data_IF_109912404591
#
_entry.id   IF_109912404591
#
_cell.length_a   1.000
_cell.length_b   1.000
_cell.length_c   1.000
_cell.angle_alpha   90.00
_cell.angle_beta   90.00
_cell.angle_gamma   90.00
#
_symmetry.space_group_name_H-M   'P 1'
#
loop_
_entity.id
_entity.type
_entity.pdbx_description
1 polymer ?
#
# COMPACT_ATOMS: atom_id res chain seq x y z
N UNK A 1 1.77 3.05 -18.72
CA UNK A 1 2.32 3.76 -18.48
C UNK A 1 1.46 5.09 -17.40
N UNK A 2 1.91 4.94 -16.25
CA UNK A 2 1.05 6.23 -15.34
C UNK A 2 1.47 7.21 -16.03
N UNK A 3 0.08 8.33 -16.23
CA UNK A 3 -0.36 9.15 -17.35
C UNK A 3 0.27 10.60 -16.20
N UNK A 4 0.38 10.43 -15.26
CA UNK A 4 0.35 11.73 -13.96
C UNK A 4 -1.08 12.10 -13.50
N UNK A 5 -2.38 10.76 -13.55
CA UNK A 5 -3.05 11.10 -12.73
C UNK A 5 -3.72 9.59 -11.89
N UNK A 6 -2.86 9.19 -11.41
CA UNK A 6 -2.58 8.40 -10.12
C UNK A 6 -2.83 8.66 -8.95
N UNK A 7 -4.39 8.43 -8.75
CA UNK A 7 -4.65 8.39 -7.60
C UNK A 7 -4.59 7.62 -6.11
N UNK A 8 -3.84 7.68 -5.19
CA UNK A 8 -3.12 6.69 -4.33
C UNK A 8 -4.60 6.41 -2.88
N UNK A 9 -4.80 5.46 -2.67
CA UNK A 9 -5.49 5.05 -1.64
C UNK A 9 -4.45 4.49 -0.88
N UNK A 10 -5.43 4.27 0.64
CA UNK A 10 -4.98 3.61 1.63
C UNK A 10 -5.84 2.70 2.53
N UNK A 11 -5.57 1.27 2.71
CA UNK A 11 -6.41 0.44 3.30
C UNK A 11 -6.74 0.70 4.78
N UNK A 12 -7.87 0.76 4.98
CA UNK A 12 -8.26 0.96 6.77
C UNK A 12 -7.44 -0.28 7.61
N UNK A 13 -7.53 -1.22 7.15
CA UNK A 13 -6.64 -2.37 8.22
C UNK A 13 -5.02 -2.12 7.63
N UNK A 14 -4.58 -1.41 7.13
CA UNK A 14 -3.22 -1.03 7.43
C UNK A 14 -3.06 0.58 8.30
N UNK A 15 -3.96 1.12 8.13
CA UNK A 15 -4.07 2.45 9.24
C UNK A 15 -4.34 1.75 10.73
N UNK A 16 -5.13 1.08 10.63
CA UNK A 16 -5.44 0.14 12.45
C UNK A 16 -3.83 -0.31 12.56
N UNK A 17 -3.33 -1.25 11.80
CA UNK A 17 -1.66 -1.57 12.00
C UNK A 17 -0.68 -0.25 12.23
N UNK A 18 -0.83 0.74 11.22
CA UNK A 18 -0.11 1.78 11.54
C UNK A 18 -0.25 2.65 12.94
N UNK A 19 -1.55 2.36 13.35
CA UNK A 19 -2.32 3.13 14.54
C UNK A 19 -1.45 1.93 16.12
N UNK A 20 -1.44 0.66 16.12
CA UNK A 20 -0.69 0.13 16.63
C UNK A 20 0.40 0.37 16.51
N UNK A 21 1.71 0.17 15.74
CA UNK A 21 3.14 0.71 15.48
C UNK A 21 3.88 1.93 15.90
N UNK A 22 2.30 2.75 15.30
CA UNK A 22 3.26 4.29 15.79
C UNK A 22 3.63 4.52 17.37
N UNK A 23 2.66 3.66 18.51
CA UNK A 23 3.45 3.53 19.94
C UNK A 23 4.87 3.06 20.00
N UNK A 24 5.12 2.51 19.55
CA UNK A 24 6.89 2.18 19.63
C UNK A 24 7.78 2.59 18.32
N UNK A 25 7.70 2.77 17.45
CA UNK A 25 8.08 3.20 16.00
C UNK A 25 7.79 4.60 15.82
N UNK A 26 9.06 5.62 15.40
CA UNK A 26 8.66 6.62 15.19
C UNK A 26 8.48 7.01 13.81
N UNK A 27 9.31 5.91 12.46
CA UNK A 27 8.54 5.87 10.86
C UNK A 27 6.71 5.15 11.01
N UNK A 28 6.57 4.83 11.71
CA UNK A 28 4.94 4.44 11.51
C UNK A 28 4.54 5.80 12.35
N UNK A 29 4.76 6.41 13.06
CA UNK A 29 4.43 7.61 13.36
C UNK A 29 4.38 8.91 12.19
N UNK A 30 5.03 8.91 11.69
CA UNK A 30 5.55 9.57 10.57
C UNK A 30 4.29 9.31 9.37
N UNK A 31 4.37 8.15 9.15
CA UNK A 31 3.56 7.28 8.26
C UNK A 31 2.20 7.99 8.70
N UNK A 32 1.70 7.86 10.05
CA UNK A 32 0.14 8.27 10.30
C UNK A 32 -0.21 9.96 9.80
N UNK A 33 1.35 10.49 10.06
CA UNK A 33 0.99 11.89 9.78
C UNK A 33 0.78 12.11 8.61
N UNK A 34 1.21 11.40 7.73
CA UNK A 34 1.63 11.35 6.07
C UNK A 34 -0.09 10.96 5.54
N UNK A 35 -0.38 9.96 5.93
CA UNK A 35 -1.66 9.56 4.95
C UNK A 35 -3.04 10.18 5.26
N UNK A 36 -3.11 11.32 6.18
CA UNK A 36 -4.20 11.91 6.11
C UNK A 36 -4.64 12.91 4.75
N UNK A 37 -3.55 12.77 3.91
CA UNK A 37 -3.66 13.32 2.68
C UNK A 37 -4.34 12.10 1.49
N UNK A 38 -4.35 11.22 1.56
CA UNK A 38 -4.80 9.98 1.36
C UNK A 38 -5.98 9.15 1.08
N UNK A 39 -6.85 9.43 0.30
CA UNK A 39 -8.11 8.66 0.16
C UNK A 39 -8.27 7.01 1.27
N UNK A 40 -9.25 7.31 1.90
CA UNK A 40 -9.06 5.56 3.17
C UNK A 40 -10.07 4.88 1.74
N UNK A 41 -9.71 3.49 1.45
CA UNK A 41 -10.37 2.68 0.88
C UNK A 41 -10.68 1.47 2.12
N UNK A 42 -12.58 1.02 2.42
CA UNK A 42 -12.56 0.28 3.17
C UNK A 42 -12.10 -1.13 3.13
N UNK A 43 -11.53 -1.87 3.40
CA UNK A 43 -10.70 -3.05 3.64
C UNK A 43 -11.08 -4.14 4.68
N UNK A 44 -11.91 -5.24 4.41
CA UNK A 44 -11.91 -6.40 5.65
C UNK A 44 -10.93 -7.48 5.25
N UNK A 45 -10.42 -7.99 6.49
CA UNK A 45 -8.91 -8.79 6.47
C UNK A 45 -7.95 -8.20 7.68
N UNK A 46 -7.02 -8.61 7.51
CA UNK A 46 -5.70 -8.40 8.29
C UNK A 46 -4.72 -8.34 7.52
N UNK A 47 -3.81 -7.70 7.93
CA UNK A 47 -2.11 -7.20 7.15
C UNK A 47 -2.40 -7.30 5.75
N UNK A 48 -1.78 -8.11 5.13
CA UNK A 48 -1.60 -8.27 3.59
C UNK A 48 -2.34 -8.37 2.60
N UNK A 49 -3.32 -9.70 3.07
CA UNK A 49 -4.64 -9.76 2.45
C UNK A 49 -5.46 -9.20 2.41
N UNK A 50 -5.83 -8.08 3.29
CA UNK A 50 -6.92 -6.89 2.94
C UNK A 50 -6.14 -6.13 2.04
N UNK A 51 -5.05 -5.64 1.56
CA UNK A 51 -4.38 -4.98 0.53
C UNK A 51 -4.91 -5.78 -0.84
N UNK A 52 -4.19 -7.25 -0.84
CA UNK A 52 -4.76 -7.68 -1.97
C UNK A 52 -5.85 -7.81 -2.48
N UNK A 53 -6.86 -7.79 -1.12
CA UNK A 53 -8.02 -8.25 -1.81
C UNK A 53 -8.30 -7.33 -2.69
N UNK A 54 -8.46 -6.08 -1.76
CA UNK A 54 -8.90 -4.61 -2.54
C UNK A 54 -8.00 -4.84 -3.50
N UNK A 55 -7.01 -4.91 -4.14
CA UNK A 55 -6.53 -4.44 -5.49
C UNK A 55 -7.07 -5.71 -6.50
N UNK A 56 -7.31 -6.50 -5.86
CA UNK A 56 -7.94 -7.78 -6.78
C UNK A 56 -9.27 -6.67 -7.25
N UNK A 57 -10.53 -6.87 -6.10
CA UNK A 57 -11.81 -6.21 -6.25
C UNK A 57 -11.88 -4.96 -6.83
N UNK A 58 -11.12 -3.94 -7.01
CA UNK A 58 -11.20 -2.69 -7.73
C UNK A 58 -10.20 -2.61 -8.54
N UNK A 59 -9.70 -3.87 -9.32
CA UNK A 59 -8.56 -3.62 -10.51
C UNK A 59 -7.15 -2.99 -10.20
N UNK A 60 -6.85 -2.54 -8.86
CA UNK A 60 -5.69 -1.46 -8.32
C UNK A 60 -4.66 -1.96 -8.82
N UNK A 61 -3.75 -1.41 -8.91
CA UNK A 61 -2.29 -1.44 -9.02
C UNK A 61 -1.63 -1.53 -7.30
N UNK A 62 -0.70 -2.27 -7.00
CA UNK A 62 0.09 -2.06 -5.60
C UNK A 62 1.27 -1.83 -5.57
N UNK A 63 1.61 -0.71 -4.83
CA UNK A 63 2.76 0.13 -4.54
C UNK A 63 3.14 -0.27 -3.00
N UNK A 64 3.92 -1.34 -3.24
CA UNK A 64 4.84 -1.40 -2.06
C UNK A 64 6.25 -1.52 -1.82
N UNK A 65 7.37 -1.58 -1.17
CA UNK A 65 8.76 -1.51 -1.03
C UNK A 65 9.16 -3.17 -0.14
N UNK A 66 7.73 -4.05 0.49
CA UNK A 66 7.89 -5.08 0.93
C UNK A 66 7.88 -6.29 -0.26
N UNK A 67 9.06 -7.36 -0.48
CA UNK A 67 9.50 -8.17 -1.28
C UNK A 67 8.47 -9.21 -1.76
N UNK A 68 8.06 -9.82 0.18
CA UNK A 68 6.91 -10.67 0.06
C UNK A 68 5.23 -10.74 -0.60
N UNK A 69 4.99 -9.32 0.33
CA UNK A 69 4.06 -8.62 -0.23
C UNK A 69 3.73 -8.54 -1.83
N UNK A 70 4.45 -7.93 -2.47
CA UNK A 70 4.62 -7.86 -3.79
C UNK A 70 5.20 -8.80 -5.19
N UNK A 71 5.51 -10.04 -4.37
CA UNK A 71 5.36 -11.84 -5.08
C UNK A 71 4.25 -12.06 -4.78
N UNK A 72 3.82 -12.02 -3.51
CA UNK A 72 2.07 -12.63 -3.50
C UNK A 72 1.32 -11.85 -4.43
N UNK A 73 1.29 -10.46 -4.59
CA UNK A 73 0.42 -9.70 -5.60
C UNK A 73 0.91 -10.45 -7.12
N UNK A 74 2.22 -10.18 -7.43
CA UNK A 74 2.20 -10.86 -8.65
C UNK A 74 1.68 -12.23 -8.73
N UNK A 75 1.91 -12.91 -8.05
CA UNK A 75 1.13 -14.51 -8.65
C UNK A 75 -0.10 -14.65 -8.47
N UNK A 76 -0.84 -13.49 -7.61
CA UNK A 76 -2.43 -13.06 -8.38
C UNK A 76 -2.94 -12.15 -9.15
N UNK A 77 -1.60 -11.74 -10.20
CA UNK A 77 -2.12 -11.20 -11.42
C UNK A 77 -2.25 -10.02 -10.97
N UNK A 78 -2.06 -9.45 -9.75
CA UNK A 78 -2.18 -7.34 -9.64
C UNK A 78 -1.01 -6.98 -10.01
N UNK A 79 -0.94 -5.55 -11.00
CA UNK A 79 0.37 -4.55 -11.00
C UNK A 79 1.00 -4.85 -9.97
N UNK A 80 2.11 -4.42 -9.81
CA UNK A 80 3.04 -4.37 -8.82
C UNK A 80 3.76 -3.09 -9.01
N UNK A 81 4.35 -2.45 -8.10
CA UNK A 81 4.74 -1.20 -8.57
C UNK A 81 6.36 -0.82 -6.73
N UNK A 82 6.90 -0.13 -6.90
CA UNK A 82 7.73 -0.51 -6.19
C UNK A 82 8.40 1.13 -6.50
N UNK A 83 9.30 1.49 -4.78
CA UNK A 83 10.09 3.15 -4.96
C UNK A 83 11.24 2.20 -4.78
N UNK A 84 11.82 2.76 -6.23
CA UNK A 84 13.31 2.86 -6.83
C UNK A 84 14.22 3.90 -6.52
N UNK A 85 15.73 4.08 -5.23
CA UNK A 85 16.20 4.89 -5.13
C UNK A 85 15.51 6.05 -4.54
N UNK A 86 14.50 6.26 -3.83
CA UNK A 86 13.81 7.53 -3.17
C UNK A 86 12.96 8.09 -4.55
N UNK A 87 13.17 8.16 -5.27
CA UNK A 87 12.57 9.07 -6.71
C UNK A 87 12.11 8.41 -8.00
N UNK A 88 12.17 6.80 -8.33
CA UNK A 88 11.58 6.72 -9.13
C UNK A 88 10.23 5.12 -8.30
N UNK A 89 9.34 5.38 -9.40
CA UNK A 89 8.37 4.34 -9.18
C UNK A 89 8.87 3.07 -10.17
N UNK A 90 9.06 2.29 -10.21
CA UNK A 90 9.60 1.07 -10.72
C UNK A 90 8.42 0.14 -10.85
N UNK A 91 8.74 -0.94 -11.81
CA UNK A 91 7.65 -2.32 -11.62
C UNK A 91 8.40 -3.15 -10.92
N UNK A 92 8.15 -3.90 -10.22
CA UNK A 92 8.47 -4.74 -9.32
C UNK A 92 8.33 -7.00 -10.05
#
# INVERSE_FOLDING_TARGET
MFDGNAEAFLNECVIEELHGLSRSNINARIGLEMYGKLKILDGKGKGDDCILDSCSKYEMCLLSSDRNLLRRATALNIKTLTLQDGRKIGWF
#
